data_IF_562540230371
#
_entry.id   IF_562540230371
#
_cell.length_a   1.000
_cell.length_b   1.000
_cell.length_c   1.000
_cell.angle_alpha   90.00
_cell.angle_beta   90.00
_cell.angle_gamma   90.00
#
_symmetry.space_group_name_H-M   'P 1'
#
loop_
_entity.id
_entity.type
_entity.pdbx_description
1 polymer ?
#
# COMPACT_ATOMS: atom_id res chain seq x y z
N UNK A 1 -1.41 -16.70 2.75
CA UNK A 1 -1.58 -15.64 2.82
C UNK A 1 -2.82 -14.51 1.87
N UNK A 2 -3.73 -15.03 0.96
CA UNK A 2 -5.04 -14.47 0.71
C UNK A 2 -5.82 -14.51 2.08
N UNK A 3 -5.68 -15.37 2.73
CA UNK A 3 -6.91 -15.84 3.81
C UNK A 3 -6.42 -15.20 5.54
N UNK A 4 -5.46 -14.13 5.45
CA UNK A 4 -4.43 -13.38 6.41
C UNK A 4 -4.69 -11.99 6.45
N UNK A 5 -4.39 -11.59 4.73
CA UNK A 5 -4.65 -10.00 4.59
C UNK A 5 -5.50 -9.63 3.39
N UNK A 6 -6.13 -10.72 2.92
CA UNK A 6 -7.06 -10.65 1.80
C UNK A 6 -8.41 -10.34 2.20
N UNK A 7 -8.63 -10.31 3.54
CA UNK A 7 -10.35 -9.66 3.80
C UNK A 7 -9.87 -8.28 4.85
N UNK A 8 -10.66 -7.54 4.83
CA UNK A 8 -10.96 -6.75 5.70
C UNK A 8 -11.88 -6.22 6.45
N UNK A 9 -11.95 -5.16 7.92
CA UNK A 9 -13.52 -4.83 8.00
C UNK A 9 -13.67 -3.71 7.93
N UNK A 10 -14.43 -3.21 6.86
CA UNK A 10 -15.07 -1.93 6.81
C UNK A 10 -16.84 -1.45 7.43
N UNK A 11 -16.74 -0.97 8.09
CA UNK A 11 -18.38 -0.68 8.71
C UNK A 11 -19.03 -1.84 9.18
N UNK A 12 -18.51 -2.42 9.67
CA UNK A 12 -19.01 -3.50 10.59
C UNK A 12 -18.97 -5.10 9.27
N UNK A 13 -18.95 -4.82 8.46
CA UNK A 13 -18.79 -5.76 6.86
C UNK A 13 -17.40 -5.88 6.97
N UNK A 14 -17.22 -7.18 6.19
CA UNK A 14 -16.18 -8.25 5.89
C UNK A 14 -16.02 -7.35 4.40
N UNK A 15 -14.88 -7.09 3.83
CA UNK A 15 -14.47 -7.08 2.70
C UNK A 15 -13.50 -7.29 2.04
N UNK A 16 -13.21 -7.83 0.41
CA UNK A 16 -12.03 -8.42 0.31
C UNK A 16 -11.10 -7.33 -0.12
N UNK A 17 -9.97 -7.56 0.53
CA UNK A 17 -8.78 -6.27 0.18
C UNK A 17 -8.39 -6.83 -0.85
N UNK A 18 -8.14 -5.84 -2.45
CA UNK A 18 -7.29 -6.13 -3.41
C UNK A 18 -6.18 -5.52 -3.17
N UNK A 19 -4.97 -5.95 -3.69
CA UNK A 19 -3.34 -5.35 -3.93
C UNK A 19 -2.97 -5.37 -2.49
N UNK A 20 -3.44 -6.37 -1.69
CA UNK A 20 -2.32 -6.41 -0.58
C UNK A 20 -1.30 -6.94 0.05
N UNK A 21 -0.53 -7.11 -1.62
CA UNK A 21 0.99 -6.97 -2.15
C UNK A 21 1.66 -5.65 -2.48
N UNK A 22 2.83 -5.22 -1.80
CA UNK A 22 3.73 -4.34 -2.12
C UNK A 22 4.42 -5.14 -3.26
N UNK A 23 4.81 -4.30 -4.92
CA UNK A 23 5.78 -4.59 -5.69
C UNK A 23 6.68 -4.98 -5.28
N UNK A 24 7.65 -6.16 -5.51
CA UNK A 24 9.04 -6.35 -5.25
C UNK A 24 9.58 -5.81 -5.61
N UNK A 25 10.99 -5.40 -4.87
CA UNK A 25 12.38 -4.94 -5.99
C UNK A 25 12.18 -5.16 -7.08
N UNK A 26 13.08 -4.49 -7.86
CA UNK A 26 13.47 -4.86 -9.26
C UNK A 26 13.52 -4.12 -9.99
N UNK A 27 13.92 -4.22 -11.38
CA UNK A 27 14.23 -3.64 -12.66
C UNK A 27 12.58 -2.52 -13.35
N UNK A 28 12.89 -1.69 -13.13
CA UNK A 28 11.75 -0.86 -13.99
C UNK A 28 11.04 -1.64 -15.24
N UNK A 29 10.28 -2.05 -15.41
CA UNK A 29 9.96 -2.26 -16.68
C UNK A 29 8.89 -1.20 -17.43
N UNK A 30 9.03 -0.14 -17.98
CA UNK A 30 8.29 0.66 -18.57
C UNK A 30 7.73 0.24 -20.29
N UNK A 31 6.84 1.06 -20.21
CA UNK A 31 6.30 0.52 -21.90
C UNK A 31 6.84 1.18 -22.95
N UNK A 32 6.69 1.06 -24.25
CA UNK A 32 7.60 1.84 -24.77
C UNK A 32 9.04 2.53 -24.40
N UNK A 33 8.94 3.68 -24.97
CA UNK A 33 10.62 4.49 -24.85
C UNK A 33 10.32 5.33 -23.30
N UNK A 34 10.18 4.69 -22.29
CA UNK A 34 9.82 4.97 -21.40
C UNK A 34 11.10 5.21 -20.50
N UNK A 35 11.37 6.78 -19.69
CA UNK A 35 12.42 7.54 -19.51
C UNK A 35 13.29 6.80 -18.08
N UNK A 36 12.29 5.68 -17.25
CA UNK A 36 12.45 5.43 -16.11
C UNK A 36 13.01 3.84 -16.44
N UNK A 37 12.66 2.98 -17.56
CA UNK A 37 12.89 2.33 -18.21
C UNK A 37 14.18 1.40 -17.57
N UNK A 38 14.49 0.59 -16.75
CA UNK A 38 15.87 0.17 -16.70
C UNK A 38 16.76 0.67 -14.88
N UNK A 39 15.65 1.14 -14.30
CA UNK A 39 16.13 2.40 -13.50
C UNK A 39 15.87 1.16 -11.57
N UNK A 40 16.63 0.91 -11.57
CA UNK A 40 16.32 0.33 -9.85
C UNK A 40 15.01 0.97 -9.29
N UNK A 41 14.56 -0.06 -9.00
CA UNK A 41 12.81 0.38 -7.91
C UNK A 41 13.01 -0.51 -6.62
N UNK A 42 12.98 -0.31 -5.58
CA UNK A 42 13.53 0.18 -4.72
C UNK A 42 12.23 -1.10 -3.69
N UNK A 43 12.63 -1.81 -2.18
CA UNK A 43 11.64 -2.49 -1.77
C UNK A 43 10.98 -1.52 -1.07
N UNK A 44 9.35 -1.53 -0.69
CA UNK A 44 8.48 -0.76 -0.42
C UNK A 44 8.61 -1.52 1.37
N UNK A 45 9.10 -0.58 2.58
CA UNK A 45 9.28 -1.15 3.83
C UNK A 45 8.14 -0.57 4.50
N UNK A 46 7.75 -1.33 5.56
CA UNK A 46 6.50 -0.51 6.43
C UNK A 46 6.90 0.51 6.73
N UNK A 47 7.78 1.43 6.90
CA UNK A 47 8.30 3.12 7.22
C UNK A 47 7.97 3.78 5.80
N UNK A 48 7.83 3.05 4.79
CA UNK A 48 7.41 3.84 3.57
C UNK A 48 6.08 3.91 3.43
N UNK A 49 5.00 3.26 4.21
CA UNK A 49 3.61 2.74 4.38
C UNK A 49 2.51 3.83 5.26
N UNK A 50 1.72 4.55 4.76
CA UNK A 50 0.78 4.89 5.49
C UNK A 50 -0.47 4.23 5.46
N UNK A 51 -0.73 3.78 7.10
CA UNK A 51 -2.01 3.35 7.37
C UNK A 51 -3.35 3.90 7.17
N UNK A 52 -4.16 3.85 6.66
CA UNK A 52 -5.78 4.12 7.26
C UNK A 52 -6.50 3.79 7.92
N UNK A 53 -6.82 4.01 9.02
CA UNK A 53 -7.51 3.02 10.32
C UNK A 53 -8.39 3.70 10.73
N UNK A 54 -9.27 2.58 11.15
CA UNK A 54 -10.29 3.92 12.20
C UNK A 54 -9.94 3.56 13.40
N UNK A 55 -10.50 5.05 14.00
CA UNK A 55 -9.79 5.18 14.99
C UNK A 55 -9.82 4.44 16.72
N UNK A 56 -10.59 3.13 16.53
CA UNK A 56 -10.40 2.50 17.63
C UNK A 56 -9.78 1.12 17.13
N UNK A 57 -9.18 1.41 15.61
CA UNK A 57 -8.95 -0.31 15.58
C UNK A 57 -7.37 -0.55 15.62
N UNK A 58 -6.87 -1.62 15.81
CA UNK A 58 -5.82 -2.29 16.07
C UNK A 58 -5.08 -1.95 14.99
N UNK A 59 -3.70 -1.03 15.46
CA UNK A 59 -3.15 -1.20 14.28
C UNK A 59 -1.99 -2.71 14.38
N UNK A 60 -1.38 -2.37 13.16
CA UNK A 60 -0.64 -4.13 12.86
C UNK A 60 0.70 -3.50 13.73
N UNK A 61 1.45 -4.67 13.53
CA UNK A 61 2.86 -4.60 13.76
C UNK A 61 3.66 -4.34 12.97
N UNK A 62 4.20 -3.13 12.84
CA UNK A 62 5.31 -2.44 12.07
C UNK A 62 5.44 -1.29 12.26
N UNK A 63 7.29 -0.88 12.03
CA UNK A 63 7.70 0.62 11.71
C UNK A 63 6.70 1.50 10.73
N UNK A 64 5.60 1.84 10.82
CA UNK A 64 4.67 2.40 10.00
C UNK A 64 5.03 3.94 9.78
N UNK A 65 5.43 3.95 8.68
CA UNK A 65 6.03 5.58 8.04
C UNK A 65 4.38 6.77 8.69
N UNK A 66 3.07 6.43 8.79
CA UNK A 66 2.38 7.34 9.22
C UNK A 66 0.84 6.37 9.40
N UNK A 67 -0.10 6.86 10.82
CA UNK A 67 -1.06 6.55 10.87
C UNK A 67 -2.22 7.66 10.70
N UNK A 68 -3.44 7.22 9.85
CA UNK A 68 -4.20 8.53 9.88
C UNK A 68 -5.53 7.76 10.16
N UNK A 69 -6.52 8.50 9.87
CA UNK A 69 -7.90 7.89 9.93
C UNK A 69 -8.82 8.55 9.42
N UNK A 70 -8.44 8.52 8.02
CA UNK A 70 -9.58 9.31 7.04
C UNK A 70 -10.77 8.04 6.83
N UNK A 71 -11.87 8.74 6.86
CA UNK A 71 -13.13 8.50 6.63
C UNK A 71 -13.60 8.58 5.37
N UNK A 72 -13.19 9.87 4.59
CA UNK A 72 -13.50 10.14 2.93
C UNK A 72 -12.93 9.17 1.74
N UNK A 73 -11.85 8.63 2.36
CA UNK A 73 -11.56 7.65 1.38
C UNK A 73 -11.43 6.16 1.83
N UNK A 74 -11.77 5.39 0.84
CA UNK A 74 -11.84 3.59 0.99
C UNK A 74 -9.98 2.78 1.08
N UNK A 75 -8.90 3.86 1.01
CA UNK A 75 -8.34 2.90 0.72
C UNK A 75 -7.41 2.58 2.27
N UNK A 76 -6.91 1.23 2.62
CA UNK A 76 -6.56 0.93 3.61
C UNK A 76 -4.89 0.86 3.89
N UNK A 77 -4.28 0.84 2.93
CA UNK A 77 -2.87 1.91 2.87
C UNK A 77 -2.28 2.33 1.81
N UNK A 78 -1.37 3.27 1.97
CA UNK A 78 -0.62 3.82 0.88
C UNK A 78 0.63 4.04 0.76
N UNK A 79 1.00 4.04 0.00
CA UNK A 79 2.79 4.68 -0.62
C UNK A 79 2.92 5.44 -1.23
N UNK A 80 3.80 5.97 -1.46
CA UNK A 80 4.62 6.89 -2.84
C UNK A 80 5.84 6.26 -3.26
N UNK A 81 5.39 5.76 -4.55
CA UNK A 81 6.58 5.22 -5.52
C UNK A 81 7.59 5.66 -5.86
N UNK A 82 8.67 5.11 -5.62
CA UNK A 82 10.09 6.10 -5.39
C UNK A 82 10.54 6.66 -6.91
N UNK A 83 10.21 5.87 -7.87
CA UNK A 83 10.37 5.99 -8.99
C UNK A 83 9.37 6.74 -9.75
N UNK A 84 8.22 6.33 -9.43
CA UNK A 84 7.67 7.51 -10.30
C UNK A 84 7.10 8.55 -9.62
N UNK A 85 7.13 8.71 -8.15
CA UNK A 85 6.76 9.53 -7.42
C UNK A 85 5.08 9.94 -7.22
N UNK A 86 4.33 8.35 -7.71
CA UNK A 86 3.02 8.77 -7.32
C UNK A 86 2.48 7.52 -6.33
N UNK A 87 1.69 7.93 -5.61
CA UNK A 87 1.11 7.47 -4.54
C UNK A 87 -0.03 5.77 -4.97
N UNK A 88 0.64 4.89 -4.41
CA UNK A 88 -0.38 3.57 -4.73
C UNK A 88 -1.10 3.51 -3.56
N UNK A 89 -2.28 2.83 -3.45
CA UNK A 89 -3.59 2.50 -2.66
C UNK A 89 -3.31 1.14 -2.64
N UNK A 90 -3.84 0.16 -1.56
CA UNK A 90 -4.71 -0.49 -0.78
C UNK A 90 -5.82 -0.34 -0.81
N UNK A 91 -6.92 -1.10 -1.43
CA UNK A 91 -8.43 -1.10 -0.94
C UNK A 91 -8.98 -2.19 -0.81
#
# INVERSE_FOLDING_TARGET
>A
MKLKFGTGKMDGKEVEIANYMAEPPGIFIGRGEHPLRGKWKPKVTSKNVTLNLGKEAKVPKGDWGKIVHDQESMWMASWTDYLTQKRKYVG
#
